data_IF_557121727919
#
_entry.id   IF_557121727919
#
_cell.length_a   1.000
_cell.length_b   1.000
_cell.length_c   1.000
_cell.angle_alpha   90.00
_cell.angle_beta   90.00
_cell.angle_gamma   90.00
#
_symmetry.space_group_name_H-M   'P 1'
#
loop_
_entity.id
_entity.type
_entity.pdbx_description
1 polymer ?
#
# COMPACT_ATOMS: atom_id res chain seq x y z
N UNK A 1 21.66 11.89 3.18
CA UNK A 1 21.08 10.98 2.86
C UNK A 1 23.04 10.69 2.61
N UNK A 2 22.89 9.67 1.77
CA UNK A 2 24.74 9.32 1.77
C UNK A 2 25.14 8.64 0.06
N UNK A 3 23.98 9.80 -0.58
CA UNK A 3 24.51 9.62 -2.20
C UNK A 3 24.99 8.48 -3.14
N UNK A 4 24.75 7.50 -2.59
CA UNK A 4 24.05 6.12 -3.37
C UNK A 4 22.87 5.71 -3.53
N UNK A 5 22.70 4.88 -4.21
CA UNK A 5 21.16 4.12 -4.33
C UNK A 5 20.07 4.84 -5.07
N UNK A 6 19.35 4.60 -3.94
CA UNK A 6 17.57 4.72 -4.03
C UNK A 6 17.02 5.29 -3.10
N UNK A 7 16.36 6.61 -2.77
CA UNK A 7 15.44 6.91 -1.88
C UNK A 7 14.15 6.39 -1.59
N UNK A 8 13.88 5.54 -0.19
CA UNK A 8 12.16 5.66 0.14
C UNK A 8 11.59 6.88 -0.33
N UNK A 9 10.11 6.81 -0.33
CA UNK A 9 9.30 8.07 -0.22
C UNK A 9 9.35 8.79 1.24
N UNK A 10 9.39 7.73 2.44
CA UNK A 10 9.82 8.34 3.99
C UNK A 10 10.86 7.36 4.23
N UNK A 11 12.19 8.41 3.65
CA UNK A 11 13.67 7.53 3.99
C UNK A 11 13.73 7.42 5.54
N UNK A 12 13.02 8.23 6.61
CA UNK A 12 13.51 8.29 7.92
C UNK A 12 12.58 7.77 8.85
N UNK A 13 11.69 6.95 8.13
CA UNK A 13 10.64 6.47 8.56
C UNK A 13 10.98 4.98 9.76
N UNK A 14 11.09 4.39 10.89
CA UNK A 14 11.63 2.81 10.97
C UNK A 14 10.53 2.01 10.73
N UNK A 15 11.04 1.10 9.93
CA UNK A 15 9.81 -0.21 9.29
C UNK A 15 10.41 -1.13 11.04
N UNK A 16 8.85 -1.86 10.69
CA UNK A 16 8.78 -2.91 11.17
C UNK A 16 8.55 -3.94 10.55
N UNK A 17 9.37 -4.93 10.52
CA UNK A 17 9.52 -6.15 9.65
C UNK A 17 8.54 -7.77 9.70
N UNK A 18 7.65 -7.82 9.39
CA UNK A 18 6.79 -9.17 9.68
C UNK A 18 7.20 -9.74 8.87
N UNK A 19 7.53 -11.16 8.62
CA UNK A 19 7.31 -12.49 7.50
C UNK A 19 6.31 -13.26 7.18
N UNK A 20 5.28 -12.94 6.35
CA UNK A 20 3.76 -13.16 6.44
C UNK A 20 4.41 -14.46 5.10
N UNK A 21 5.10 -13.88 4.18
CA UNK A 21 5.51 -14.83 3.02
C UNK A 21 6.85 -15.45 2.82
N UNK A 22 7.17 -16.52 2.03
CA UNK A 22 8.22 -17.31 1.84
C UNK A 22 8.27 -18.27 0.89
N UNK A 23 9.49 -18.72 0.42
CA UNK A 23 9.88 -19.32 -0.53
C UNK A 23 9.86 -18.89 -2.22
N UNK A 24 10.22 -19.34 -3.47
CA UNK A 24 11.10 -18.66 -4.67
C UNK A 24 9.41 -18.05 -5.23
N UNK A 25 8.42 -18.63 -4.86
CA UNK A 25 7.42 -17.57 -5.38
C UNK A 25 6.32 -16.59 -4.53
N UNK A 26 6.95 -16.06 -3.48
CA UNK A 26 6.91 -15.78 -2.58
C UNK A 26 4.89 -15.42 -1.73
N UNK A 27 4.63 -17.22 -1.45
CA UNK A 27 3.69 -17.19 -1.03
C UNK A 27 3.58 -17.98 0.58
N UNK A 28 2.40 -17.30 1.22
CA UNK A 28 2.41 -17.88 2.33
C UNK A 28 1.03 -18.29 2.73
N UNK A 29 0.60 -18.11 4.29
CA UNK A 29 -1.01 -18.57 3.99
C UNK A 29 -1.54 -17.98 4.80
N UNK A 30 -3.22 -17.27 4.67
CA UNK A 30 -4.02 -16.53 5.01
C UNK A 30 -4.04 -16.04 6.95
N UNK A 31 -3.47 -17.06 7.48
CA UNK A 31 -3.08 -17.10 8.96
C UNK A 31 -2.01 -16.49 9.00
N UNK A 32 -0.43 -16.74 8.29
CA UNK A 32 0.68 -16.13 8.95
C UNK A 32 0.50 -14.18 8.87
N UNK A 33 -0.29 -14.19 7.28
CA UNK A 33 -0.52 -13.03 6.75
C UNK A 33 -1.18 -12.20 7.86
N UNK A 34 -2.93 -12.63 8.43
CA UNK A 34 -3.40 -11.95 9.69
C UNK A 34 -2.23 -12.32 11.52
N UNK A 35 -1.44 -13.47 11.17
CA UNK A 35 -0.83 -13.09 12.40
C UNK A 35 0.04 -11.91 12.26
N UNK A 36 0.97 -11.84 11.45
CA UNK A 36 1.54 -10.32 11.29
C UNK A 36 0.82 -9.32 11.14
N UNK A 37 -0.13 -8.93 10.37
CA UNK A 37 -0.84 -7.85 11.12
C UNK A 37 -1.17 -7.08 12.27
N UNK A 38 -1.73 -8.47 13.02
CA UNK A 38 -2.01 -8.59 14.68
C UNK A 38 -0.41 -7.83 15.12
N UNK A 39 0.78 -8.32 14.96
CA UNK A 39 1.79 -8.38 15.45
C UNK A 39 2.15 -6.86 14.93
N UNK A 40 2.04 -6.66 14.05
CA UNK A 40 3.03 -4.99 13.78
C UNK A 40 1.90 -4.07 13.93
N UNK A 41 0.23 -4.26 14.18
CA UNK A 41 -0.35 -3.22 15.32
C UNK A 41 -0.06 -3.56 16.67
N UNK A 42 -0.10 -4.43 17.41
CA UNK A 42 0.77 -4.50 18.90
C UNK A 42 1.96 -3.97 18.64
N UNK A 43 3.21 -3.74 17.64
CA UNK A 43 4.31 -2.76 17.95
C UNK A 43 3.62 -1.36 17.59
N UNK A 44 2.71 -0.83 17.50
CA UNK A 44 1.94 0.27 17.60
C UNK A 44 2.47 0.89 16.06
N UNK A 45 2.35 0.30 14.89
CA UNK A 45 3.09 1.12 13.72
C UNK A 45 1.24 1.82 13.48
N UNK A 46 1.40 2.73 12.86
CA UNK A 46 0.67 3.67 12.17
C UNK A 46 0.42 3.31 10.60
N UNK A 47 1.09 2.66 10.06
CA UNK A 47 0.70 2.22 8.94
C UNK A 47 1.30 0.77 8.39
N UNK A 48 0.72 0.13 7.70
CA UNK A 48 0.77 -1.41 7.55
C UNK A 48 0.71 -1.61 5.87
N UNK A 49 2.02 -2.36 5.08
CA UNK A 49 1.99 -1.66 3.91
C UNK A 49 1.73 -3.62 3.56
N UNK A 50 0.81 -3.91 2.32
CA UNK A 50 0.84 -5.04 2.08
C UNK A 50 0.75 -5.50 0.66
N UNK A 51 2.24 -5.54 0.19
CA UNK A 51 2.06 -6.13 -1.60
C UNK A 51 1.93 -7.49 -1.77
N UNK A 52 0.54 -7.70 -1.49
CA UNK A 52 0.25 -9.19 -1.27
C UNK A 52 -1.73 -9.26 -2.07
N UNK A 53 -2.21 -10.57 -2.08
CA UNK A 53 -3.45 -10.47 -2.46
C UNK A 53 -3.44 -12.07 -2.49
N UNK A 54 -4.82 -12.49 -2.19
CA UNK A 54 -5.92 -13.74 -2.19
C UNK A 54 -7.05 -13.92 -1.70
N UNK A 55 -8.24 -14.59 -1.84
CA UNK A 55 -9.62 -14.87 -1.07
C UNK A 55 -9.79 -14.40 -0.04
N UNK A 56 -11.09 -14.03 0.40
CA UNK A 56 -11.24 -13.31 1.19
C UNK A 56 -11.54 -14.35 2.65
N UNK A 57 -11.66 -13.90 3.49
CA UNK A 57 -11.30 -15.04 4.82
C UNK A 57 -11.41 -14.41 6.35
N UNK A 58 -12.20 -14.93 6.82
CA UNK A 58 -13.03 -14.24 8.43
C UNK A 58 -11.85 -13.95 9.51
N UNK A 59 -10.77 -15.18 9.15
CA UNK A 59 -9.22 -14.95 9.88
C UNK A 59 -8.87 -13.35 9.67
N UNK A 60 -7.93 -13.08 8.10
CA UNK A 60 -7.94 -12.16 7.55
C UNK A 60 -8.78 -10.76 7.94
N UNK A 61 -9.88 -10.60 7.83
CA UNK A 61 -10.79 -9.31 7.80
C UNK A 61 -10.36 -9.01 9.57
N UNK A 62 -10.59 -9.76 10.47
CA UNK A 62 -10.52 -9.96 11.57
C UNK A 62 -9.20 -9.38 12.46
N UNK A 63 -8.27 -9.72 11.76
CA UNK A 63 -7.01 -8.77 12.03
C UNK A 63 -6.77 -7.46 11.40
N UNK A 64 -7.25 -7.49 10.02
CA UNK A 64 -7.26 -6.19 9.72
C UNK A 64 -8.26 -5.00 10.81
N UNK A 65 -9.52 -5.80 10.85
CA UNK A 65 -10.31 -4.73 12.02
C UNK A 65 -9.84 -4.30 13.18
N UNK A 66 -9.11 -5.27 13.85
CA UNK A 66 -8.03 -5.16 14.93
C UNK A 66 -6.92 -4.20 14.78
N UNK A 67 -6.31 -4.37 13.41
CA UNK A 67 -5.63 -3.17 13.25
C UNK A 67 -5.85 -1.53 13.13
N UNK A 68 -7.28 -1.80 12.42
CA UNK A 68 -7.91 -0.59 12.17
C UNK A 68 -8.27 0.02 13.29
N UNK A 69 -8.57 -1.05 14.63
CA UNK A 69 -9.69 -0.34 15.87
C UNK A 69 -8.95 0.25 16.95
N UNK A 70 -7.31 -0.65 16.75
CA UNK A 70 -6.64 -0.79 18.21
C UNK A 70 -6.09 0.64 18.18
N UNK A 71 -6.43 0.91 19.31
CA UNK A 71 -6.31 2.57 19.46
C UNK A 71 -6.57 3.57 18.88
N UNK A 72 -5.27 4.27 18.74
CA UNK A 72 -5.64 5.47 17.04
C UNK A 72 -5.84 4.34 15.50
N UNK A 73 -5.54 3.23 15.37
CA UNK A 73 -5.44 2.58 14.48
C UNK A 73 -3.88 2.66 13.63
N UNK A 74 -3.73 1.51 13.09
CA UNK A 74 -2.90 1.48 11.71
C UNK A 74 -3.48 1.89 10.46
N UNK A 75 -3.07 2.41 9.58
CA UNK A 75 -3.54 2.74 8.18
C UNK A 75 -3.00 1.28 7.14
N UNK A 76 -4.18 0.48 6.81
CA UNK A 76 -4.00 -1.07 6.34
C UNK A 76 -3.63 -0.20 5.09
N UNK A 77 -2.99 -0.85 4.25
CA UNK A 77 -2.94 -0.55 2.41
C UNK A 77 -2.23 -1.75 1.60
N UNK A 78 -2.99 -2.08 0.97
CA UNK A 78 -2.63 -3.28 0.04
C UNK A 78 -2.95 -3.25 -1.20
N UNK A 79 -2.52 -3.66 -2.36
CA UNK A 79 -2.13 -4.21 -4.16
C UNK A 79 -3.45 -4.37 -4.45
N UNK A 80 -4.05 -3.75 -5.14
CA UNK A 80 -5.47 -4.12 -5.66
C UNK A 80 -5.91 -5.49 -6.49
N UNK A 81 -4.47 -5.95 -7.03
CA UNK A 81 -4.23 -7.38 -7.91
C UNK A 81 -3.80 -6.86 -9.01
N UNK A 82 -3.30 -8.21 -9.67
CA UNK A 82 -2.38 -8.23 -10.98
C UNK A 82 -2.28 -8.85 -12.21
N UNK A 83 -4.22 -8.88 -12.20
CA UNK A 83 -4.96 -9.83 -13.59
C UNK A 83 -5.40 -8.52 -14.68
N UNK A 84 -5.58 -7.94 -14.27
CA UNK A 84 -6.08 -6.45 -15.47
C UNK A 84 -7.23 -6.41 -15.75
N UNK A 85 -8.19 -7.40 -14.70
CA UNK A 85 -9.37 -7.35 -14.67
C UNK A 85 -10.11 -6.65 -13.63
N UNK A 86 -11.45 -6.66 -13.19
CA UNK A 86 -12.36 -6.71 -11.87
C UNK A 86 -11.80 -7.60 -10.65
N UNK A 87 -11.49 -8.25 -10.82
CA UNK A 87 -11.45 -9.54 -9.14
C UNK A 87 -10.82 -8.66 -8.67
N UNK A 88 -11.43 -8.89 -7.28
CA UNK A 88 -11.38 -8.65 -5.89
C UNK A 88 -9.99 -9.58 -5.05
N UNK A 89 -9.36 -8.79 -4.64
CA UNK A 89 -8.33 -9.18 -3.95
C UNK A 89 -8.27 -8.94 -2.53
N UNK A 90 -7.99 -9.61 -1.58
CA UNK A 90 -7.96 -9.79 -0.25
C UNK A 90 -6.66 -9.74 -0.19
N UNK A 91 -6.09 -8.81 1.04
CA UNK A 91 -7.22 -7.79 1.74
C UNK A 91 -7.69 -6.69 1.35
N UNK A 92 -7.06 -6.29 -0.22
CA UNK A 92 -7.15 -4.57 -0.59
C UNK A 92 -8.95 -4.60 -0.89
N UNK A 93 -9.80 -5.37 -0.71
CA UNK A 93 -11.15 -5.14 -1.04
C UNK A 93 -12.17 -5.16 0.40
N UNK A 94 -11.49 -5.47 1.22
CA UNK A 94 -11.63 -4.97 2.70
C UNK A 94 -11.93 -3.08 2.73
N UNK A 95 -13.20 -2.68 3.27
CA UNK A 95 -13.79 -1.53 3.38
C UNK A 95 -12.52 -0.64 4.47
N UNK A 96 -11.76 -1.36 5.34
CA UNK A 96 -10.69 -1.01 6.67
C UNK A 96 -9.27 -0.43 5.53
N UNK A 97 -9.19 -1.20 4.42
CA UNK A 97 -8.05 -1.27 3.40
C UNK A 97 -8.15 -0.17 2.58
N UNK A 98 -6.78 0.72 2.52
CA UNK A 98 -6.79 1.04 0.84
C UNK A 98 -5.96 0.52 -0.02
N UNK A 99 -6.83 0.26 -1.17
CA UNK A 99 -6.69 -0.75 -2.25
C UNK A 99 -6.09 0.22 -3.12
N UNK A 100 -4.42 -0.16 -3.80
CA UNK A 100 -3.48 0.53 -4.53
C UNK A 100 -3.80 -0.26 -5.79
N UNK A 101 -4.11 0.72 -6.44
CA UNK A 101 -3.72 0.48 -8.03
C UNK A 101 -2.29 0.78 -8.97
N UNK A 102 -1.55 0.35 -9.98
CA UNK A 102 -0.53 0.27 -10.60
C UNK A 102 -0.92 1.37 -11.58
N UNK A 103 0.32 2.90 -11.84
CA UNK A 103 0.37 3.71 -13.20
C UNK A 103 1.73 3.18 -13.39
N UNK A 104 1.79 3.68 -14.89
CA UNK A 104 2.98 3.58 -15.28
C UNK A 104 3.42 5.02 -15.43
N UNK A 105 4.50 5.54 -15.99
CA UNK A 105 5.29 6.96 -15.98
C UNK A 105 4.71 7.77 -16.48
N UNK A 106 3.88 7.81 -17.53
CA UNK A 106 2.51 8.90 -18.10
C UNK A 106 1.28 8.42 -17.32
N UNK A 107 1.23 7.91 -16.22
CA UNK A 107 -0.14 8.61 -15.72
C UNK A 107 -1.22 7.56 -16.63
N UNK A 108 -0.89 6.40 -16.74
CA UNK A 108 -1.90 5.57 -17.49
C UNK A 108 -1.54 4.52 -16.43
N UNK A 109 -2.97 4.11 -15.88
CA UNK A 109 -3.18 2.44 -15.59
C UNK A 109 -2.46 1.63 -16.07
N UNK A 110 -1.71 1.02 -15.48
CA UNK A 110 -1.07 -0.29 -15.53
C UNK A 110 -1.90 -1.50 -16.16
N UNK A 111 -1.48 -2.08 -17.56
CA UNK A 111 -2.14 -3.01 -17.99
C UNK A 111 -2.75 -4.07 -17.17
N UNK A 112 -1.73 -4.56 -16.28
CA UNK A 112 -2.06 -5.75 -15.31
C UNK A 112 -2.74 -5.29 -13.74
N UNK A 113 -2.89 -4.17 -13.68
CA UNK A 113 -3.82 -3.38 -12.45
C UNK A 113 -5.00 -3.55 -12.22
N UNK A 114 -5.46 -4.59 -11.48
CA UNK A 114 -6.84 -4.71 -10.94
C UNK A 114 -7.53 -3.39 -11.09
N UNK A 115 -8.85 -3.45 -11.73
CA UNK A 115 -9.69 -2.04 -11.86
C UNK A 115 -11.32 -2.62 -11.41
N UNK A 116 -11.63 -2.25 -10.32
CA UNK A 116 -12.99 -2.53 -9.55
C UNK A 116 -13.33 -1.46 -8.50
N UNK A 117 -14.58 -1.34 -8.18
CA UNK A 117 -14.87 -1.03 -6.85
C UNK A 117 -14.40 -0.19 -5.98
N UNK A 118 -13.05 -1.16 -5.53
CA UNK A 118 -12.61 -1.14 -4.30
C UNK A 118 -11.39 -0.18 -4.30
N UNK A 119 -10.70 -0.29 -5.33
CA UNK A 119 -9.93 0.83 -5.52
C UNK A 119 -10.02 2.08 -5.49
N UNK A 120 -8.67 2.35 -3.92
CA UNK A 120 -9.11 3.94 -3.96
C UNK A 120 -8.13 4.58 -4.05
N UNK A 121 -6.75 4.48 -4.43
CA UNK A 121 -5.76 5.19 -5.14
C UNK A 121 -4.79 4.60 -5.76
N UNK A 122 -4.62 5.22 -6.93
CA UNK A 122 -3.41 4.94 -7.77
C UNK A 122 -2.00 5.31 -7.17
N UNK A 123 -0.60 4.70 -7.69
CA UNK A 123 0.40 4.99 -7.57
C UNK A 123 1.09 4.58 -8.34
N UNK A 124 2.83 4.60 -8.82
CA UNK A 124 4.07 4.06 -9.69
C UNK A 124 3.92 2.84 -9.20
N UNK A 125 3.86 2.32 -10.22
CA UNK A 125 3.89 0.66 -10.05
C UNK A 125 4.24 -0.01 -11.29
N UNK A 126 5.14 0.61 -12.27
CA UNK A 126 5.50 -0.05 -14.17
C UNK A 126 7.54 0.86 -13.81
N UNK A 127 8.13 -0.60 -13.77
CA UNK A 127 9.38 -0.11 -13.64
C UNK A 127 10.12 0.79 -12.94
N UNK A 128 9.51 0.39 -11.63
CA UNK A 128 10.10 0.85 -10.16
C UNK A 128 11.34 0.13 -9.50
N UNK A 129 12.27 1.17 -9.61
CA UNK A 129 13.77 0.42 -9.18
C UNK A 129 13.70 0.77 -7.96
N UNK A 130 14.15 -0.45 -7.03
CA UNK A 130 14.42 0.10 -5.70
C UNK A 130 15.83 -1.02 -5.60
N UNK A 131 15.46 -1.23 -4.03
CA UNK A 131 16.92 -2.29 -3.54
C UNK A 131 16.17 -4.00 -3.62
N UNK A 132 17.11 -4.53 -3.39
CA UNK A 132 17.56 -5.91 -3.74
C UNK A 132 18.40 -7.15 -2.92
N UNK A 133 17.40 -8.06 -2.38
CA UNK A 133 17.76 -9.23 -1.73
C UNK A 133 19.18 -10.20 -2.49
N UNK A 134 19.44 -9.75 -3.96
CA UNK A 134 20.66 -10.51 -4.16
C UNK A 134 22.25 -10.22 -3.70
N UNK A 135 21.85 -8.60 -3.12
CA UNK A 135 23.60 -8.56 -2.47
C UNK A 135 22.99 -7.32 -1.50
N UNK A 136 23.59 -6.98 -0.64
CA UNK A 136 23.61 -6.10 -0.31
C UNK A 136 24.47 -4.65 -0.86
N UNK A 137 24.06 -4.07 -2.20
CA UNK A 137 23.87 -3.33 -2.92
C UNK A 137 23.49 -3.53 -4.32
N UNK A 138 22.37 -4.84 -3.98
CA UNK A 138 21.71 -5.26 -5.24
C UNK A 138 20.75 -4.02 -5.34
N UNK A 139 20.27 -3.86 -6.95
CA UNK A 139 18.84 -3.23 -7.00
C UNK A 139 18.75 -3.77 -8.32
N UNK A 140 17.02 -4.00 -8.45
CA UNK A 140 16.40 -4.18 -9.42
C UNK A 140 15.10 -2.94 -9.85
N UNK A 141 14.66 -3.72 -10.85
CA UNK A 141 13.55 -2.85 -11.38
C UNK A 141 12.64 -3.58 -12.11
N UNK A 142 11.43 -3.70 -11.14
CA UNK A 142 10.17 -4.81 -10.81
C UNK A 142 8.68 -3.60 -11.18
N UNK A 143 7.89 -4.43 -11.40
CA UNK A 143 6.64 -3.77 -12.07
C UNK A 143 5.20 -4.87 -11.21
N UNK A 144 4.24 -4.34 -10.92
CA UNK A 144 3.21 -4.86 -9.74
C UNK A 144 2.18 -3.65 -9.18
N UNK A 145 1.43 -4.07 -8.63
CA UNK A 145 0.69 -3.31 -7.44
C UNK A 145 1.52 -2.76 -6.48
N UNK A 146 1.92 -4.70 -6.33
CA UNK A 146 2.89 -4.52 -4.86
C UNK A 146 4.15 -3.70 -4.93
N UNK A 147 4.13 -2.92 -6.44
CA UNK A 147 5.34 -1.72 -6.21
C UNK A 147 4.87 -0.17 -5.69
N UNK A 148 3.46 -0.74 -6.34
CA UNK A 148 2.89 0.62 -6.15
C UNK A 148 2.26 1.02 -5.03
N UNK A 149 1.79 -0.28 -3.92
CA UNK A 149 1.56 -0.33 -2.65
C UNK A 149 2.54 0.89 -1.63
N UNK A 150 3.80 0.46 -1.79
CA UNK A 150 4.88 1.26 -0.89
C UNK A 150 5.29 2.62 -0.95
N UNK A 151 4.27 3.11 -2.46
CA UNK A 151 4.41 4.68 -2.70
C UNK A 151 3.48 5.20 -2.03
N UNK A 152 2.17 4.59 -1.75
CA UNK A 152 1.07 4.94 -0.71
C UNK A 152 1.72 5.11 0.37
N UNK A 153 2.06 3.60 0.92
CA UNK A 153 2.16 3.75 2.73
C UNK A 153 3.26 4.55 3.26
N UNK A 154 4.25 5.18 2.36
CA UNK A 154 4.91 6.13 2.53
C UNK A 154 4.76 7.27 2.55
N UNK A 155 3.80 7.99 1.57
CA UNK A 155 3.17 9.31 1.32
C UNK A 155 2.17 9.15 3.07
N UNK A 156 1.20 8.10 3.58
CA UNK A 156 1.18 7.57 4.67
C UNK A 156 1.69 8.01 6.29
N UNK A 157 2.64 7.63 5.54
CA UNK A 157 4.21 7.81 6.98
C UNK A 157 4.06 9.56 7.17
N UNK A 158 4.60 10.41 5.37
CA UNK A 158 4.41 11.33 6.05
C UNK A 158 3.50 12.03 6.36
N UNK A 159 1.57 11.42 6.18
CA UNK A 159 0.85 11.97 7.01
C UNK A 159 1.05 12.23 8.50
N UNK A 160 1.57 11.13 8.70
CA UNK A 160 1.25 10.71 10.48
C UNK A 160 2.61 11.86 10.85
N UNK A 161 3.59 11.95 9.69
CA UNK A 161 4.21 12.50 10.16
C UNK A 161 3.88 13.52 10.81
N UNK A 162 3.65 14.68 9.87
CA UNK A 162 3.29 15.90 10.24
C UNK A 162 1.92 16.16 10.88
N UNK A 163 1.03 15.22 11.40
CA UNK A 163 0.18 14.79 12.10
C UNK A 163 -0.02 13.71 12.94
N UNK A 164 1.00 13.57 13.88
CA UNK A 164 1.24 12.36 15.08
C UNK A 164 -0.02 12.13 15.85
N UNK A 165 -1.01 12.92 15.95
CA UNK A 165 -2.19 12.14 16.62
C UNK A 165 -3.42 12.04 15.96
N UNK A 166 -3.32 11.90 14.32
CA UNK A 166 -4.88 11.26 13.26
C UNK A 166 -5.00 9.74 14.02
N UNK A 167 -6.45 9.75 13.51
CA UNK A 167 -6.52 8.31 13.66
C UNK A 167 -6.10 7.87 12.33
N UNK A 168 -6.58 6.52 12.50
CA UNK A 168 -6.32 5.66 10.76
C UNK A 168 -7.54 6.65 10.11
N UNK A 169 -8.63 6.85 10.32
CA UNK A 169 -9.14 6.86 9.47
C UNK A 169 -9.41 8.86 8.89
N UNK A 170 -8.21 9.56 9.64
CA UNK A 170 -7.96 10.96 9.15
C UNK A 170 -6.85 10.75 8.68
N UNK A 171 -6.19 9.67 8.78
CA UNK A 171 -4.71 9.76 7.63
C UNK A 171 -5.55 9.65 6.66
N UNK A 172 -6.36 8.36 6.41
CA UNK A 172 -6.54 7.69 4.76
C UNK A 172 -7.57 9.33 4.35
N UNK A 173 -8.49 9.98 5.29
CA UNK A 173 -8.87 10.76 4.44
C UNK A 173 -7.96 12.06 4.09
N UNK A 174 -7.18 12.58 4.91
CA UNK A 174 -6.04 13.11 4.10
C UNK A 174 -5.66 12.94 3.29
N UNK A 175 -5.27 11.60 2.78
CA UNK A 175 -4.60 10.98 1.72
C UNK A 175 -5.40 11.00 0.62
N UNK A 176 -7.16 10.20 0.95
CA UNK A 176 -7.64 10.46 -0.71
C UNK A 176 -8.01 12.09 -1.20
N UNK A 177 -7.44 13.00 -0.02
CA UNK A 177 -7.76 13.94 -0.64
C UNK A 177 -6.64 15.05 -1.11
N UNK A 178 -5.52 14.11 -1.34
CA UNK A 178 -4.16 14.19 -1.50
C UNK A 178 -3.36 13.74 -2.46
N UNK A 179 -4.60 14.07 -3.68
CA UNK A 179 -3.75 12.95 -4.81
C UNK A 179 -4.26 13.70 -6.26
N UNK A 180 -3.70 13.72 -7.41
CA UNK A 180 -3.80 14.21 -8.53
C UNK A 180 -5.40 13.43 -9.39
N UNK A 181 -6.27 14.07 -9.25
CA UNK A 181 -7.33 13.10 -9.86
C UNK A 181 -6.91 12.80 -11.58
N UNK A 182 -6.75 11.28 -11.87
CA UNK A 182 -6.44 10.82 -13.39
C UNK A 182 -8.18 10.42 -13.84
N UNK A 183 -7.97 10.28 -15.02
CA UNK A 183 -9.13 9.35 -15.68
C UNK A 183 -10.01 10.33 -15.89
N UNK A 184 -11.87 9.60 -14.85
CA UNK A 184 -13.19 10.40 -15.18
C UNK A 184 -12.87 11.40 -13.62
N UNK A 185 -13.18 12.21 -14.30
CA UNK A 185 -13.53 13.23 -13.11
C UNK A 185 -13.98 12.36 -11.64
N UNK A 186 -13.47 12.59 -10.78
CA UNK A 186 -13.90 11.78 -9.19
C UNK A 186 -13.17 10.33 -9.08
N UNK A 187 -13.68 10.11 -8.11
CA UNK A 187 -13.48 8.73 -7.88
C UNK A 187 -14.01 7.77 -8.75
N UNK A 188 -13.12 6.77 -9.52
CA UNK A 188 -13.20 5.84 -10.25
C UNK A 188 -12.88 4.56 -10.33
N UNK A 189 -12.90 3.26 -10.94
CA UNK A 189 -12.90 2.29 -10.78
C UNK A 189 -11.15 2.06 -11.35
N UNK A 190 -10.45 2.79 -12.08
CA UNK A 190 -9.28 2.19 -12.59
C UNK A 190 -7.74 3.37 -11.37
N UNK A 191 -8.53 4.43 -11.30
CA UNK A 191 -7.84 5.58 -10.22
C UNK A 191 -7.88 5.65 -8.81
N UNK A 192 -9.14 5.52 -8.14
CA UNK A 192 -9.39 5.26 -7.27
C UNK A 192 -9.85 7.43 -7.38
N UNK A 193 -9.78 7.62 -6.03
CA UNK A 193 -9.93 9.03 -6.27
C UNK A 193 -8.56 9.80 -6.97
N UNK A 194 -7.60 9.10 -7.69
CA UNK A 194 -6.36 9.54 -8.31
C UNK A 194 -4.87 9.11 -7.84
N UNK A 195 -3.78 9.66 -8.72
CA UNK A 195 -2.97 9.12 -8.39
C UNK A 195 -2.15 9.80 -7.01
N UNK A 196 -1.51 8.89 -5.65
CA UNK A 196 -0.71 9.64 -4.59
C UNK A 196 0.12 10.49 -4.91
N UNK A 197 -0.01 11.73 -4.02
CA UNK A 197 0.26 13.33 -4.28
C UNK A 197 1.04 13.74 -2.98
N UNK A 198 2.26 13.95 -2.85
CA UNK A 198 3.18 13.51 -1.47
C UNK A 198 2.93 15.28 -1.14
N UNK A 199 3.46 16.17 -2.29
CA UNK A 199 3.24 17.82 -1.84
C UNK A 199 2.08 18.33 -1.14
N UNK A 200 0.85 17.52 -2.35
CA UNK A 200 -0.96 17.69 -1.34
C UNK A 200 -0.62 17.28 0.31
N UNK A 201 -0.40 15.91 0.40
CA UNK A 201 -0.24 15.42 1.32
C UNK A 201 0.65 15.97 2.84
N UNK A 202 1.65 16.58 2.64
CA UNK A 202 2.35 17.17 3.52
C UNK A 202 2.20 18.46 3.26
N UNK A 203 1.32 19.25 2.58
CA UNK A 203 1.49 20.93 3.00
C UNK A 203 0.03 20.31 4.05
#
# INVERSE_FOLDING_TARGET
>A
MRGKGVAGVAFNSPLAMCRALGGPLGSGTTADVANCITWVADQGVTVISMSLGGGDSTTLHQAVQYAWRNGNGALVVAAAGNDGDSTLEYPAAYSEVVAVAATDNKDQRASFSNANADVEIAAPGVNVLSTYDSSNSSYTTLSGTSMATPHVAGVAAMIFDRNPLFTAAQARSKLDASVDDLGAAGRDQQFGFGRVNLAKAVS
#
